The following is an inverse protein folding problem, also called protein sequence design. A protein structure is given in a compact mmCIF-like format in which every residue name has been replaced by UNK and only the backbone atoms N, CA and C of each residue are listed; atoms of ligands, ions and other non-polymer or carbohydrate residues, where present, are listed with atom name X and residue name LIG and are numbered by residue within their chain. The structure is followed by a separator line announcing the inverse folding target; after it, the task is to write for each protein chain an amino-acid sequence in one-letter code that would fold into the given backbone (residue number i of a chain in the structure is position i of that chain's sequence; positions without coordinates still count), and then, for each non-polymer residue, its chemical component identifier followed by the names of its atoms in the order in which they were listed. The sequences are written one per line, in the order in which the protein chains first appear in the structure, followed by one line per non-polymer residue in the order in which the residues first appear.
data_IF_916032597992
#
_entry.id   IF_916032597992
#
_cell.length_a   1.000
_cell.length_b   1.000
_cell.length_c   1.000
_cell.angle_alpha   90.00
_cell.angle_beta   90.00
_cell.angle_gamma   90.00
#
_symmetry.space_group_name_H-M   'P 1'
#
loop_
_entity.id
_entity.type
_entity.pdbx_description
1 polymer ?
#
# COMPACT_ATOMS: atom_id res chain seq x y z
N UNK A 1 -7.64 -51.50 -28.66
CA UNK A 1 -9.71 -51.26 -28.11
C UNK A 1 -8.98 -49.71 -27.91
N UNK A 2 -10.25 -49.07 -28.37
CA UNK A 2 -10.29 -47.42 -28.22
C UNK A 2 -11.52 -47.06 -27.27
N UNK A 3 -10.55 -46.92 -25.94
CA UNK A 3 -11.64 -46.58 -25.06
C UNK A 3 -12.58 -45.31 -25.26
N UNK A 4 -13.77 -45.34 -25.52
CA UNK A 4 -14.53 -44.53 -25.53
C UNK A 4 -14.83 -44.04 -23.77
N UNK A 5 -14.58 -42.79 -23.83
CA UNK A 5 -14.88 -41.87 -22.68
C UNK A 5 -16.17 -41.47 -22.95
N UNK A 6 -17.10 -41.73 -21.67
CA UNK A 6 -18.42 -41.68 -21.73
C UNK A 6 -18.68 -39.47 -21.56
N UNK A 7 -20.00 -38.90 -21.84
CA UNK A 7 -19.88 -38.08 -22.01
C UNK A 7 -19.91 -37.06 -20.69
N UNK A 8 -20.38 -38.01 -19.98
CA UNK A 8 -20.17 -37.39 -18.18
C UNK A 8 -18.47 -37.39 -17.61
N UNK A 9 -17.83 -37.95 -18.53
CA UNK A 9 -16.19 -37.71 -17.94
C UNK A 9 -15.95 -36.51 -18.09
N UNK A 10 -16.22 -35.93 -19.19
CA UNK A 10 -15.65 -34.54 -19.83
C UNK A 10 -16.09 -33.63 -18.85
N UNK A 11 -17.18 -33.38 -18.46
CA UNK A 11 -17.97 -32.65 -17.38
C UNK A 11 -17.42 -32.24 -16.35
N UNK A 12 -16.51 -33.37 -16.01
CA UNK A 12 -16.30 -33.55 -14.61
C UNK A 12 -14.65 -33.11 -15.17
N UNK A 13 -14.12 -33.10 -16.13
CA UNK A 13 -12.49 -32.48 -16.27
C UNK A 13 -12.63 -31.17 -16.29
N UNK A 14 -13.61 -30.48 -16.88
CA UNK A 14 -13.94 -29.12 -17.18
C UNK A 14 -13.94 -28.10 -16.09
N UNK A 15 -14.60 -29.03 -14.58
CA UNK A 15 -14.58 -28.62 -13.29
C UNK A 15 -13.11 -28.25 -12.83
N UNK A 16 -12.03 -28.92 -13.63
CA UNK A 16 -10.86 -29.15 -13.29
C UNK A 16 -10.02 -27.42 -14.00
N UNK A 17 -10.43 -27.32 -14.84
CA UNK A 17 -9.78 -26.35 -16.03
C UNK A 17 -10.55 -24.52 -15.62
N UNK A 18 -9.63 -23.57 -15.76
CA UNK A 18 -10.34 -22.32 -15.46
C UNK A 18 -9.98 -21.90 -16.74
N UNK A 19 -10.97 -21.32 -17.81
CA UNK A 19 -11.24 -20.95 -18.70
C UNK A 19 -11.53 -19.50 -18.98
N UNK A 20 -10.44 -18.66 -19.57
CA UNK A 20 -10.68 -17.34 -19.55
C UNK A 20 -11.04 -16.92 -20.72
N UNK A 21 -13.05 -17.07 -20.99
CA UNK A 21 -13.66 -16.85 -22.64
C UNK A 21 -13.86 -15.41 -22.27
N UNK A 22 -13.73 -14.49 -23.25
CA UNK A 22 -14.23 -12.70 -23.28
C UNK A 22 -13.67 -12.56 -22.38
N UNK A 23 -12.13 -12.57 -21.70
CA UNK A 23 -10.80 -11.80 -21.41
C UNK A 23 -10.14 -11.23 -22.61
N UNK A 24 -9.49 -10.16 -22.16
CA UNK A 24 -8.74 -9.65 -23.45
C UNK A 24 -7.41 -10.45 -23.25
N UNK A 25 -6.25 -10.11 -24.20
CA UNK A 25 -5.46 -10.80 -24.71
C UNK A 25 -4.18 -10.68 -23.40
N UNK A 26 -4.47 -9.41 -22.82
CA UNK A 26 -3.53 -8.75 -21.51
C UNK A 26 -3.84 -9.84 -20.59
N UNK A 27 -4.87 -9.60 -20.41
CA UNK A 27 -5.25 -10.51 -19.01
C UNK A 27 -5.15 -12.21 -18.88
N UNK A 28 -4.94 -12.49 -20.02
CA UNK A 28 -4.79 -13.92 -20.31
C UNK A 28 -3.18 -14.57 -20.16
N UNK A 29 -2.42 -13.03 -20.60
CA UNK A 29 -1.05 -13.40 -20.77
C UNK A 29 -1.10 -13.05 -18.88
N UNK A 30 -1.25 -11.80 -18.65
CA UNK A 30 -1.17 -11.87 -16.72
C UNK A 30 -1.34 -12.77 -16.07
N UNK A 31 -2.71 -13.76 -16.09
CA UNK A 31 -3.16 -15.20 -15.36
C UNK A 31 -2.22 -16.18 -15.77
N UNK A 32 -1.66 -16.75 -16.94
CA UNK A 32 -0.81 -17.31 -17.44
C UNK A 32 0.84 -16.96 -16.71
N UNK A 33 1.51 -15.74 -16.72
CA UNK A 33 2.78 -15.38 -15.47
C UNK A 33 2.18 -15.59 -14.70
N UNK A 34 0.98 -15.76 -13.57
CA UNK A 34 0.56 -15.66 -12.61
C UNK A 34 0.44 -16.67 -11.85
N UNK A 35 0.08 -18.08 -12.74
CA UNK A 35 -0.35 -19.37 -12.57
C UNK A 35 0.78 -19.83 -12.52
N UNK A 36 1.86 -19.43 -13.69
CA UNK A 36 3.14 -19.86 -13.49
C UNK A 36 3.77 -19.40 -12.21
N UNK A 37 4.06 -18.65 -11.67
CA UNK A 37 4.61 -18.62 -10.43
C UNK A 37 4.27 -18.71 -9.32
N UNK A 38 2.84 -19.31 -9.37
CA UNK A 38 2.29 -20.11 -7.94
C UNK A 38 3.17 -21.83 -8.17
N UNK A 39 3.73 -21.70 -8.88
CA UNK A 39 4.36 -23.71 -8.66
C UNK A 39 6.13 -23.45 -8.32
N UNK A 40 6.31 -21.68 -8.98
CA UNK A 40 7.80 -21.28 -8.37
C UNK A 40 8.12 -21.51 -7.06
N UNK A 41 9.04 -21.97 -6.65
CA UNK A 41 9.38 -21.77 -5.07
C UNK A 41 10.19 -20.11 -5.26
N UNK A 42 9.62 -20.41 -3.96
CA UNK A 42 9.71 -18.67 -3.44
C UNK A 42 11.15 -18.39 -3.70
N UNK A 43 11.40 -16.89 -4.45
CA UNK A 43 12.67 -16.50 -4.41
C UNK A 43 13.86 -16.12 -3.62
N UNK A 44 14.59 -16.80 -3.83
CA UNK A 44 15.81 -16.69 -2.59
C UNK A 44 15.98 -16.18 -1.92
N UNK A 45 15.66 -15.08 -2.01
CA UNK A 45 15.45 -13.78 -0.55
C UNK A 45 14.72 -13.59 0.14
N UNK A 46 13.43 -14.57 -0.84
CA UNK A 46 12.01 -14.19 0.49
C UNK A 46 12.16 -15.50 1.23
N UNK A 47 13.16 -16.49 1.33
CA UNK A 47 13.17 -17.95 2.03
C UNK A 47 13.83 -17.65 3.22
N UNK A 48 12.79 -17.46 4.00
CA UNK A 48 13.46 -17.77 5.59
C UNK A 48 14.91 -18.63 6.25
N UNK A 49 15.04 -19.80 5.19
CA UNK A 49 16.25 -20.06 5.66
C UNK A 49 16.98 -20.22 4.37
N UNK A 50 18.01 -19.94 3.87
CA UNK A 50 19.02 -19.71 2.63
C UNK A 50 19.33 -21.41 2.40
N UNK A 51 18.91 -22.00 0.84
CA UNK A 51 19.56 -23.64 0.51
C UNK A 51 20.57 -23.78 0.82
N UNK A 52 21.45 -22.97 0.57
CA UNK A 52 23.36 -23.56 0.70
C UNK A 52 23.60 -21.98 2.60
N UNK A 53 23.01 -22.44 3.35
CA UNK A 53 24.06 -21.93 4.32
C UNK A 53 25.09 -22.89 4.35
N UNK A 54 25.93 -23.49 3.96
CA UNK A 54 26.82 -24.11 4.37
C UNK A 54 27.73 -23.35 5.64
N UNK A 55 27.33 -23.75 6.97
CA UNK A 55 27.90 -22.82 8.40
C UNK A 55 29.71 -23.04 8.26
N UNK A 56 30.08 -22.08 7.98
CA UNK A 56 31.40 -21.61 8.04
C UNK A 56 31.91 -21.93 9.35
N UNK A 57 31.34 -21.46 10.61
CA UNK A 57 31.73 -21.67 11.26
C UNK A 57 31.26 -22.97 12.32
N UNK A 58 32.10 -23.56 13.00
CA UNK A 58 31.75 -24.83 13.82
C UNK A 58 30.43 -24.74 14.59
N UNK A 59 30.04 -25.61 14.62
CA UNK A 59 28.83 -26.25 15.28
C UNK A 59 29.08 -25.70 16.53
N UNK A 60 28.27 -24.98 17.53
CA UNK A 60 28.85 -24.69 18.92
C UNK A 60 28.32 -26.29 19.43
N UNK A 61 29.45 -26.42 20.29
CA UNK A 61 29.44 -27.87 21.10
C UNK A 61 28.61 -27.86 22.20
N UNK A 62 28.04 -28.68 22.71
CA UNK A 62 27.24 -29.09 23.98
C UNK A 62 27.51 -28.03 24.88
N UNK A 63 26.49 -27.28 25.37
CA UNK A 63 26.66 -26.34 27.05
C UNK A 63 27.45 -27.23 27.83
N UNK A 64 28.58 -27.01 28.14
CA UNK A 64 29.69 -26.66 28.79
C UNK A 64 28.85 -26.17 30.03
N UNK A 65 28.56 -26.34 31.48
CA UNK A 65 28.00 -25.56 32.25
C UNK A 65 29.11 -24.77 32.83
N UNK A 66 29.73 -23.85 32.24
CA UNK A 66 30.22 -22.71 32.72
C UNK A 66 29.30 -21.55 33.00
N UNK A 67 29.46 -21.78 34.59
CA UNK A 67 28.69 -21.13 35.40
C UNK A 67 29.26 -19.71 35.45
N UNK A 68 28.75 -19.22 34.53
CA UNK A 68 28.11 -17.48 34.31
C UNK A 68 26.93 -17.51 33.33
N UNK A 69 25.91 -17.75 33.76
CA UNK A 69 24.81 -17.94 33.60
C UNK A 69 24.77 -16.20 34.12
N UNK A 70 24.92 -14.95 33.60
CA UNK A 70 24.33 -13.78 33.80
C UNK A 70 23.48 -13.60 34.28
N UNK A 71 22.42 -14.00 35.53
CA UNK A 71 21.60 -13.28 35.85
C UNK A 71 20.85 -11.93 35.04
N UNK A 72 20.05 -11.66 34.92
CA UNK A 72 19.64 -10.25 34.09
C UNK A 72 19.71 -9.23 35.27
N UNK A 73 20.92 -8.37 35.12
CA UNK A 73 20.86 -7.32 35.70
C UNK A 73 19.76 -6.49 36.29
N UNK A 74 19.46 -6.64 37.60
CA UNK A 74 18.26 -5.12 37.63
C UNK A 74 18.34 -4.36 37.06
N UNK A 75 19.58 -3.51 36.95
CA UNK A 75 19.73 -2.09 36.20
C UNK A 75 19.69 -2.05 34.74
N UNK A 76 19.99 -3.50 34.06
CA UNK A 76 19.41 -3.47 32.59
C UNK A 76 18.10 -3.34 32.38
N UNK A 77 17.43 -4.18 33.33
CA UNK A 77 16.04 -4.03 32.73
C UNK A 77 15.25 -2.72 33.22
N UNK A 78 15.76 -1.95 34.01
CA UNK A 78 15.51 -0.36 34.78
C UNK A 78 15.85 0.44 33.61
N UNK A 79 16.45 0.17 32.74
CA UNK A 79 17.39 1.02 32.26
C UNK A 79 16.39 0.81 30.30
N UNK A 80 15.99 -0.44 30.21
CA UNK A 80 15.26 -1.14 29.26
C UNK A 80 13.42 -0.36 29.27
N UNK A 81 13.21 0.14 30.56
CA UNK A 81 11.68 0.41 30.52
C UNK A 81 11.73 1.97 30.79
N UNK A 82 12.98 2.74 31.50
CA UNK A 82 12.70 3.43 30.92
C UNK A 82 12.88 4.13 29.49
N UNK A 83 13.49 3.75 28.91
CA UNK A 83 13.97 4.11 27.39
C UNK A 83 12.55 4.07 26.40
N UNK A 84 11.81 2.74 27.18
CA UNK A 84 10.42 2.26 26.63
C UNK A 84 9.62 3.59 26.73
N UNK A 85 9.49 3.87 28.18
CA UNK A 85 8.83 5.40 28.85
C UNK A 85 9.20 6.54 27.92
N UNK A 86 10.54 6.68 27.84
CA UNK A 86 11.14 8.02 26.82
C UNK A 86 10.38 7.58 25.74
N UNK A 87 10.62 6.72 24.54
CA UNK A 87 9.95 6.78 23.46
C UNK A 87 8.48 6.92 23.51
N UNK A 88 7.76 6.06 24.27
CA UNK A 88 6.29 6.16 24.36
C UNK A 88 6.09 7.48 24.56
N UNK A 89 6.22 8.46 25.42
CA UNK A 89 6.39 9.90 25.80
C UNK A 89 6.55 10.66 24.35
N UNK A 90 7.75 10.42 23.86
CA UNK A 90 7.88 11.10 22.69
C UNK A 90 6.95 10.95 21.46
N UNK A 91 6.21 10.23 21.43
CA UNK A 91 5.74 9.82 20.47
C UNK A 91 4.13 10.28 20.88
N UNK A 92 4.00 10.16 22.17
CA UNK A 92 2.74 11.20 22.70
C UNK A 92 2.67 12.51 22.30
N UNK A 93 4.05 12.86 22.94
CA UNK A 93 4.09 14.59 22.45
C UNK A 93 3.79 14.66 20.62
N UNK A 94 4.42 14.04 19.74
CA UNK A 94 4.47 14.40 18.56
C UNK A 94 3.65 14.33 18.06
N UNK A 95 2.10 13.34 18.56
CA UNK A 95 0.96 12.93 17.87
C UNK A 95 -0.25 14.57 18.49
N UNK A 96 0.11 15.19 19.98
CA UNK A 96 -0.25 15.87 20.56
C UNK A 96 -0.26 17.34 19.98
N UNK A 97 1.18 17.31 19.08
CA UNK A 97 1.50 18.51 18.66
C UNK A 97 1.45 18.87 17.04
N UNK A 98 1.19 17.35 16.04
CA UNK A 98 0.01 16.97 14.93
C UNK A 98 -1.45 17.41 15.12
N UNK A 99 -2.07 17.10 16.35
CA UNK A 99 -3.15 17.53 16.46
C UNK A 99 -3.53 19.13 17.02
N UNK A 100 -2.43 19.41 17.37
CA UNK A 100 -3.11 20.98 17.83
C UNK A 100 -2.76 21.91 16.58
N UNK A 101 -1.61 21.02 15.42
CA UNK A 101 -1.34 22.17 13.88
C UNK A 101 -2.78 21.85 12.97
N UNK A 102 -3.33 20.76 13.46
CA UNK A 102 -4.80 20.01 12.08
C UNK A 102 -5.63 21.05 12.99
N UNK A 103 -6.13 21.61 14.36
CA UNK A 103 -7.09 22.44 15.08
C UNK A 103 -6.66 23.66 14.34
N UNK A 104 -5.93 23.98 13.93
CA UNK A 104 -5.35 25.36 13.70
C UNK A 104 -5.29 25.57 11.98
N UNK A 105 -5.23 24.26 11.39
CA UNK A 105 -5.54 24.50 9.58
C UNK A 105 -7.43 24.81 9.32
N UNK A 106 -7.90 23.55 10.14
CA UNK A 106 -9.08 23.53 10.18
C UNK A 106 -9.95 24.97 10.98
N UNK A 107 -9.43 26.00 11.64
CA UNK A 107 -9.76 26.81 12.15
C UNK A 107 -9.68 27.92 11.16
N UNK A 108 -8.31 28.11 10.52
CA UNK A 108 -8.31 28.79 9.43
C UNK A 108 -9.48 28.58 8.47
N UNK A 109 -9.67 27.56 8.12
CA UNK A 109 -9.98 26.62 6.55
C UNK A 109 -11.86 27.79 7.09
N UNK A 110 -12.41 27.14 8.14
CA UNK A 110 -13.15 28.29 8.58
C UNK A 110 -13.33 28.91 8.85
N UNK A 111 -12.51 29.71 9.54
CA UNK A 111 -12.50 31.86 8.91
C UNK A 111 -12.76 32.10 7.16
N UNK A 112 -11.72 31.54 6.21
CA UNK A 112 -11.59 31.20 5.14
C UNK A 112 -12.89 31.35 4.45
N UNK A 113 -14.00 30.38 4.82
CA UNK A 113 -15.02 29.92 4.35
C UNK A 113 -15.88 30.81 4.69
N UNK A 114 -16.13 31.35 6.01
CA UNK A 114 -17.05 32.42 6.44
C UNK A 114 -16.64 33.67 5.96
N UNK A 115 -15.52 34.15 5.85
CA UNK A 115 -14.96 35.24 4.78
C UNK A 115 -15.39 35.31 3.10
N UNK A 116 -15.07 33.99 2.83
CA UNK A 116 -15.82 33.64 1.40
C UNK A 116 -17.51 33.82 0.96
N UNK A 117 -17.78 33.35 1.80
CA UNK A 117 -19.99 33.54 2.25
C UNK A 117 -19.85 34.89 2.04
N UNK A 118 -19.41 35.51 3.36
CA UNK A 118 -19.63 36.82 3.67
C UNK A 118 -19.80 38.09 1.93
N UNK A 119 -18.65 38.02 1.73
CA UNK A 119 -18.42 38.30 0.27
C UNK A 119 -19.37 37.49 -1.01
N UNK A 120 -19.34 36.84 -0.91
CA UNK A 120 -20.74 36.30 -1.96
C UNK A 120 -22.02 36.89 -1.57
N UNK A 121 -22.14 36.77 -0.21
CA UNK A 121 -23.27 37.04 0.25
C UNK A 121 -23.92 39.11 -0.03
N UNK A 122 -22.60 39.58 -0.28
CA UNK A 122 -22.68 40.83 -0.65
C UNK A 122 -22.68 40.71 -2.26
N UNK A 123 -21.94 40.30 -2.80
CA UNK A 123 -21.98 40.09 -4.23
C UNK A 123 -23.47 39.41 -4.96
N UNK A 124 -24.19 38.67 -4.29
CA UNK A 124 -24.59 37.85 -4.86
C UNK A 124 -26.02 38.75 -5.96
N UNK A 125 -26.51 39.96 -5.06
CA UNK A 125 -27.18 40.73 -6.13
C UNK A 125 -27.19 41.24 -6.76
N UNK A 126 -25.42 41.52 -7.36
CA UNK A 126 -24.91 42.90 -7.64
C UNK A 126 -24.15 41.76 -9.60
N UNK A 127 -23.89 40.28 -8.86
CA UNK A 127 -23.60 39.78 -10.00
C UNK A 127 -24.35 39.88 -11.44
N UNK A 128 -23.86 39.93 -12.59
CA UNK A 128 -24.57 40.25 -13.41
C UNK A 128 -24.82 38.85 -13.98
N UNK A 129 -26.00 38.79 -13.96
CA UNK A 129 -26.51 37.51 -14.67
C UNK A 129 -26.06 37.21 -15.90
N UNK A 130 -25.38 36.47 -15.80
CA UNK A 130 -24.78 35.68 -17.26
C UNK A 130 -26.08 35.17 -18.17
N UNK A 131 -26.49 35.75 -19.27
CA UNK A 131 -27.44 35.20 -19.73
C UNK A 131 -27.84 33.58 -19.94
N UNK A 132 -28.53 32.85 -20.03
CA UNK A 132 -28.65 31.39 -20.06
C UNK A 132 -28.50 31.09 -21.66
N UNK A 133 -27.69 30.67 -22.07
CA UNK A 133 -26.96 29.96 -23.04
C UNK A 133 -25.84 29.95 -23.29
N UNK A 134 -25.47 28.37 -23.51
CA UNK A 134 -23.86 27.97 -24.10
C UNK A 134 -22.34 28.79 -23.93
N UNK A 135 -21.70 27.88 -22.41
CA UNK A 135 -20.43 27.86 -22.69
C UNK A 135 -20.05 27.59 -21.34
N UNK A 136 -20.69 26.40 -20.75
CA UNK A 136 -19.54 24.87 -20.51
C UNK A 136 -19.42 24.61 -20.85
N UNK A 137 -18.39 24.45 -22.11
CA UNK A 137 -17.47 23.54 -22.71
C UNK A 137 -16.57 22.93 -21.42
N UNK A 138 -16.53 21.62 -21.39
CA UNK A 138 -16.39 21.03 -20.32
C UNK A 138 -14.88 20.82 -19.92
N UNK A 139 -14.65 21.16 -18.89
CA UNK A 139 -13.57 20.92 -17.96
C UNK A 139 -13.33 20.00 -18.11
N UNK A 140 -13.16 18.73 -18.92
CA UNK A 140 -13.34 17.30 -18.85
C UNK A 140 -12.41 16.77 -19.68
N UNK A 141 -11.47 18.13 -20.07
CA UNK A 141 -10.26 17.53 -21.00
C UNK A 141 -9.25 18.12 -20.24
N UNK A 142 -7.89 16.70 -19.84
CA UNK A 142 -6.97 17.78 -19.38
C UNK A 142 -6.10 18.54 -20.21
N UNK A 143 -5.58 19.51 -19.35
CA UNK A 143 -4.49 20.22 -20.44
C UNK A 143 -3.71 19.50 -21.07
N UNK A 144 -3.61 19.73 -22.63
CA UNK A 144 -2.27 19.41 -22.83
C UNK A 144 -0.77 18.99 -22.00
N UNK A 145 -0.90 20.16 -21.00
CA UNK A 145 0.15 20.44 -20.33
C UNK A 145 0.00 19.22 -19.01
N UNK A 146 -0.89 18.93 -18.67
CA UNK A 146 -0.86 17.34 -17.67
C UNK A 146 -1.07 16.42 -18.55
N UNK A 147 -1.23 16.02 -19.60
CA UNK A 147 -0.74 15.05 -20.79
C UNK A 147 0.60 14.64 -20.55
N UNK A 148 1.44 16.22 -20.61
CA UNK A 148 2.43 16.09 -21.17
C UNK A 148 3.63 15.62 -19.85
N UNK A 149 2.98 16.21 -18.71
CA UNK A 149 3.60 15.90 -17.43
C UNK A 149 3.63 14.27 -16.79
N UNK A 150 2.28 13.89 -17.09
CA UNK A 150 2.07 12.40 -17.18
C UNK A 150 2.77 11.55 -17.49
N UNK A 151 2.84 11.70 -18.98
CA UNK A 151 4.30 11.44 -20.06
C UNK A 151 5.74 11.43 -19.38
N UNK A 152 5.77 12.55 -19.15
CA UNK A 152 7.40 12.34 -18.41
C UNK A 152 7.61 11.86 -17.19
N UNK A 153 6.34 11.91 -16.24
CA UNK A 153 6.42 10.76 -15.22
C UNK A 153 6.50 9.14 -15.70
N UNK A 154 5.92 9.02 -16.04
CA UNK A 154 6.03 7.58 -17.15
C UNK A 154 7.42 7.00 -17.78
N UNK A 155 8.03 7.95 -18.06
CA UNK A 155 9.60 7.63 -18.99
C UNK A 155 10.29 7.72 -17.79
N UNK A 156 10.45 7.92 -16.39
CA UNK A 156 11.03 8.02 -15.46
C UNK A 156 11.22 6.90 -14.55
N UNK A 157 10.18 6.07 -14.60
CA UNK A 157 9.44 4.79 -14.00
C UNK A 157 9.99 3.50 -15.33
#
# INVERSE_FOLDING_TARGET
MSEQLDGDDFDELDAYFTVFAGSSIEDVTYAKVFWSSVTLQPPLESRLVSASISQRLKVAGDPQPSLEQSTPNKEEEDLLETAYRRQRAAEKQKYLDMAKKRQDIIALLKKQREDRIKKETISLPYKPRKCDKHERSDIRTPSEQSRQDAEEVRRLI
#
